data_IF_220784659816
#
_entry.id   IF_220784659816
#
_cell.length_a   1.000
_cell.length_b   1.000
_cell.length_c   1.000
_cell.angle_alpha   90.00
_cell.angle_beta   90.00
_cell.angle_gamma   90.00
#
_symmetry.space_group_name_H-M   'P 1'
#
loop_
_entity.id
_entity.type
_entity.pdbx_description
1 polymer ?
#
# COMPACT_ATOMS: atom_id res chain seq x y z
N UNK A 1 -35.99 -23.55 -7.98
CA UNK A 1 -35.41 -22.72 -7.09
C UNK A 1 -34.41 -21.34 -7.70
N UNK A 2 -35.05 -20.00 -7.51
CA UNK A 2 -34.10 -18.95 -8.29
C UNK A 2 -33.63 -18.99 -6.92
N UNK A 3 -32.38 -18.83 -6.36
CA UNK A 3 -31.44 -17.53 -5.62
C UNK A 3 -31.83 -15.89 -5.63
N UNK A 4 -32.54 -15.53 -5.15
CA UNK A 4 -32.23 -14.10 -5.24
C UNK A 4 -31.15 -13.23 -5.53
N UNK A 5 -30.94 -12.97 -6.61
CA UNK A 5 -29.52 -11.86 -6.72
C UNK A 5 -28.97 -11.61 -5.92
N UNK A 6 -28.34 -11.37 -5.09
CA UNK A 6 -27.36 -10.39 -4.28
C UNK A 6 -27.23 -8.99 -5.02
N UNK A 7 -27.58 -7.97 -4.32
CA UNK A 7 -27.51 -6.48 -5.21
C UNK A 7 -26.81 -5.43 -4.00
N UNK A 8 -25.70 -4.88 -4.51
CA UNK A 8 -24.74 -3.70 -3.21
C UNK A 8 -26.32 -2.78 -2.74
N UNK A 9 -26.65 -2.51 -1.75
CA UNK A 9 -27.55 -1.45 -1.25
C UNK A 9 -27.04 -0.27 -1.40
N UNK A 10 -25.85 0.16 -2.04
CA UNK A 10 -25.55 1.38 -2.17
C UNK A 10 -25.07 1.89 -3.62
N UNK A 11 -24.61 1.24 -4.40
CA UNK A 11 -25.10 1.33 -6.02
C UNK A 11 -25.82 0.32 -6.37
N UNK A 12 -26.32 -0.41 -6.18
CA UNK A 12 -26.91 -1.34 -7.22
C UNK A 12 -26.64 -2.20 -7.96
N UNK A 13 -25.19 -2.32 -7.61
CA UNK A 13 -24.42 -3.55 -8.43
C UNK A 13 -25.07 -4.94 -7.92
N UNK A 14 -25.17 -5.96 -9.09
CA UNK A 14 -25.24 -7.53 -8.51
C UNK A 14 -23.72 -8.19 -8.58
N UNK A 15 -24.01 -8.74 -7.32
CA UNK A 15 -23.33 -9.56 -6.88
C UNK A 15 -22.69 -10.95 -6.77
N UNK A 16 -21.78 -11.75 -7.07
CA UNK A 16 -21.89 -12.82 -7.33
C UNK A 16 -21.41 -13.54 -5.52
N UNK A 17 -21.55 -12.74 -4.62
CA UNK A 17 -21.49 -13.35 -3.85
C UNK A 17 -21.55 -12.42 -2.29
N UNK A 18 -21.93 -12.84 -1.05
CA UNK A 18 -22.50 -11.85 0.31
C UNK A 18 -21.22 -12.24 0.89
N UNK A 19 -20.85 -10.69 1.72
CA UNK A 19 -19.89 -10.13 2.87
C UNK A 19 -18.81 -9.74 2.09
N UNK A 20 -17.73 -9.11 2.36
CA UNK A 20 -16.89 -8.27 1.77
C UNK A 20 -16.78 -6.69 0.84
N UNK A 21 -15.84 -6.05 0.60
CA UNK A 21 -16.41 -4.84 -0.06
C UNK A 21 -17.61 -4.97 -1.56
N UNK A 22 -18.13 -4.26 -2.00
CA UNK A 22 -19.04 -4.45 -3.09
C UNK A 22 -17.66 -3.59 -4.25
N UNK A 23 -17.28 -4.36 -5.36
CA UNK A 23 -16.42 -4.19 -6.61
C UNK A 23 -16.99 -2.92 -6.88
N UNK A 24 -18.04 -2.40 -7.06
CA UNK A 24 -18.37 -0.89 -8.15
C UNK A 24 -18.26 0.09 -7.47
N UNK A 25 -18.51 0.31 -6.20
CA UNK A 25 -18.52 0.83 -4.99
C UNK A 25 -17.27 1.18 -4.00
N UNK A 26 -17.06 0.23 -3.57
CA UNK A 26 -16.28 0.10 -1.92
C UNK A 26 -17.04 -0.28 -0.65
N UNK A 27 -18.33 -0.09 -1.15
CA UNK A 27 -19.02 -0.06 0.59
C UNK A 27 -19.24 -1.86 1.07
N UNK A 28 -18.82 -2.12 2.12
CA UNK A 28 -18.91 -3.03 2.97
C UNK A 28 -20.17 -3.60 2.81
N UNK A 29 -20.13 -4.87 2.41
CA UNK A 29 -21.40 -5.42 2.67
C UNK A 29 -21.53 -6.37 3.65
N UNK A 30 -23.22 -6.43 4.16
CA UNK A 30 -23.09 -7.14 5.51
C UNK A 30 -22.90 -8.73 5.11
N UNK A 31 -22.30 -8.77 6.37
CA UNK A 31 -22.02 -10.82 6.25
C UNK A 31 -23.16 -11.41 6.42
N UNK A 32 -23.78 -11.98 5.31
CA UNK A 32 -24.86 -12.67 5.24
C UNK A 32 -24.66 -13.83 5.51
N UNK A 33 -23.83 -14.42 6.85
CA UNK A 33 -23.97 -15.81 7.48
C UNK A 33 -25.04 -15.79 8.34
N UNK A 34 -26.30 -16.32 8.21
CA UNK A 34 -27.08 -17.41 8.47
C UNK A 34 -26.44 -18.42 8.26
N UNK A 35 -25.46 -19.34 9.38
CA UNK A 35 -25.10 -20.15 9.57
C UNK A 35 -26.02 -21.45 8.54
N UNK A 36 -25.33 -22.04 7.90
CA UNK A 36 -25.91 -23.34 7.30
C UNK A 36 -26.46 -24.01 8.89
N UNK A 37 -27.66 -24.82 8.91
CA UNK A 37 -27.94 -26.07 10.36
C UNK A 37 -26.55 -26.75 10.51
N UNK A 38 -25.62 -27.32 11.29
CA UNK A 38 -24.74 -27.65 11.65
C UNK A 38 -24.76 -29.18 10.82
N UNK A 39 -24.19 -30.13 9.96
CA UNK A 39 -24.59 -31.28 9.74
C UNK A 39 -24.10 -32.31 11.31
N UNK A 40 -25.41 -33.17 11.54
CA UNK A 40 -25.42 -34.26 12.47
C UNK A 40 -23.40 -34.77 12.08
N UNK A 41 -23.41 -34.51 13.89
CA UNK A 41 -22.06 -35.34 14.25
C UNK A 41 -21.99 -36.59 14.17
N UNK A 42 -20.83 -37.24 12.98
CA UNK A 42 -20.22 -38.81 12.91
C UNK A 42 -19.63 -38.79 14.46
N UNK A 43 -20.57 -39.73 14.94
CA UNK A 43 -19.29 -39.80 16.18
C UNK A 43 -18.45 -41.00 15.62
N UNK A 44 -17.32 -40.90 15.77
CA UNK A 44 -16.20 -41.63 15.23
C UNK A 44 -15.88 -42.65 16.69
N UNK A 45 -15.77 -43.79 16.55
CA UNK A 45 -15.78 -44.70 17.42
C UNK A 45 -14.13 -44.68 17.52
N UNK A 46 -13.89 -45.38 19.16
CA UNK A 46 -11.98 -45.38 19.10
C UNK A 46 -11.40 -46.10 18.22
N UNK A 47 -10.40 -46.14 17.84
CA UNK A 47 -9.15 -46.78 17.64
C UNK A 47 -7.76 -47.06 18.57
N UNK A 48 -7.10 -47.60 19.15
CA UNK A 48 -6.27 -47.28 19.98
C UNK A 48 -5.13 -48.27 19.32
N UNK A 49 -4.19 -46.58 19.44
CA UNK A 49 -2.99 -47.58 19.27
C UNK A 49 -1.87 -46.88 19.64
N UNK A 50 -1.34 -47.27 21.02
CA UNK A 50 -0.30 -47.15 21.73
C UNK A 50 0.87 -47.67 20.61
N UNK A 51 2.05 -46.19 20.61
CA UNK A 51 3.09 -46.52 20.46
C UNK A 51 3.84 -45.36 21.34
N UNK A 52 4.14 -44.59 22.80
CA UNK A 52 5.76 -44.53 22.90
C UNK A 52 6.76 -44.31 22.21
N UNK A 53 7.39 -42.63 21.90
CA UNK A 53 8.79 -42.85 22.69
C UNK A 53 8.77 -41.03 21.92
N UNK A 54 8.85 -40.24 22.96
CA UNK A 54 9.22 -38.87 23.31
C UNK A 54 11.12 -38.74 23.34
N UNK A 55 11.87 -38.19 22.62
CA UNK A 55 12.76 -37.74 23.48
C UNK A 55 13.17 -35.64 23.76
N UNK A 56 13.04 -35.33 24.81
CA UNK A 56 13.00 -33.90 25.09
C UNK A 56 14.51 -33.50 24.60
N UNK A 57 14.89 -32.04 25.16
CA UNK A 57 15.34 -30.98 23.55
C UNK A 57 17.61 -31.34 24.27
N UNK A 58 18.02 -31.35 22.91
CA UNK A 58 19.45 -30.81 23.33
C UNK A 58 19.52 -29.53 23.45
N UNK A 59 19.58 -29.15 24.64
CA UNK A 59 20.40 -27.72 25.41
C UNK A 59 21.72 -27.74 24.38
N UNK A 60 22.17 -26.84 24.04
CA UNK A 60 23.57 -26.49 23.95
C UNK A 60 23.62 -24.81 24.18
N UNK A 61 24.06 -24.74 25.33
CA UNK A 61 24.54 -24.29 25.83
C UNK A 61 26.04 -23.56 25.71
N UNK A 62 26.32 -22.50 24.96
CA UNK A 62 27.53 -21.67 25.04
C UNK A 62 27.78 -20.34 25.82
N UNK A 63 28.28 -20.91 26.85
CA UNK A 63 28.62 -19.12 27.66
C UNK A 63 29.91 -18.53 27.04
N UNK A 64 30.47 -17.41 27.34
CA UNK A 64 31.51 -16.43 26.81
C UNK A 64 31.10 -15.73 25.73
N UNK A 65 31.18 -13.97 25.88
CA UNK A 65 32.24 -13.49 26.79
C UNK A 65 31.97 -11.89 27.10
N UNK A 66 31.34 -11.69 28.17
CA UNK A 66 31.14 -9.73 28.79
C UNK A 66 32.36 -9.43 28.73
N UNK A 67 32.72 -8.45 27.84
CA UNK A 67 33.47 -7.52 27.47
C UNK A 67 33.46 -6.27 26.57
N UNK A 68 33.53 -4.91 27.48
CA UNK A 68 33.29 -4.05 26.54
C UNK A 68 32.50 -2.90 27.18
N UNK A 69 32.16 -2.83 28.19
CA UNK A 69 31.78 -1.07 28.89
C UNK A 69 33.24 -0.46 28.09
N UNK A 70 32.43 1.66 28.49
CA UNK A 70 33.41 2.67 28.10
C UNK A 70 33.87 2.93 26.49
N UNK A 71 32.69 3.42 25.70
CA UNK A 71 32.55 4.43 25.22
C UNK A 71 31.22 5.13 24.30
N UNK A 72 30.57 5.29 25.97
CA UNK A 72 29.26 5.79 25.91
C UNK A 72 29.93 7.50 26.98
N UNK A 73 30.71 7.58 26.96
CA UNK A 73 31.01 8.81 27.47
C UNK A 73 31.42 9.95 26.61
N UNK A 74 32.32 9.77 25.53
CA UNK A 74 32.61 10.87 24.74
C UNK A 74 32.19 11.79 23.84
N UNK A 75 30.72 11.06 23.47
CA UNK A 75 30.06 12.16 22.72
C UNK A 75 29.02 12.68 23.20
N UNK A 76 28.53 12.69 24.54
CA UNK A 76 27.92 13.49 24.99
C UNK A 76 28.24 15.06 25.37
N UNK A 77 29.50 14.70 25.22
CA UNK A 77 30.25 15.67 25.53
C UNK A 77 30.86 17.18 24.32
N UNK A 78 29.85 16.72 22.99
CA UNK A 78 30.19 17.33 21.90
C UNK A 78 28.92 18.12 21.84
N UNK A 79 27.90 17.95 22.18
CA UNK A 79 27.18 18.45 21.99
C UNK A 79 26.22 19.74 22.68
N UNK A 80 27.21 19.89 23.83
CA UNK A 80 27.10 21.36 24.58
C UNK A 80 27.34 22.42 24.37
N UNK A 81 28.34 22.44 23.84
CA UNK A 81 29.19 23.79 22.36
C UNK A 81 28.54 24.71 21.41
N UNK A 82 27.67 23.95 20.42
CA UNK A 82 26.51 24.83 19.69
C UNK A 82 25.63 25.52 19.75
N UNK A 83 25.20 25.33 21.25
CA UNK A 83 23.94 25.95 21.61
C UNK A 83 23.85 27.55 22.37
N UNK A 84 25.13 28.06 22.43
CA UNK A 84 25.97 29.41 23.00
C UNK A 84 25.91 30.65 22.11
N UNK A 85 25.52 30.65 20.85
CA UNK A 85 25.46 32.21 20.40
C UNK A 85 24.18 31.81 19.54
N UNK A 86 23.84 33.51 19.83
CA UNK A 86 22.30 33.94 18.85
C UNK A 86 21.46 34.19 19.75
N UNK A 87 21.09 34.95 20.66
CA UNK A 87 19.96 35.63 21.44
C UNK A 87 20.38 36.45 20.25
N UNK A 88 19.14 37.07 19.15
CA UNK A 88 18.96 38.35 19.20
C UNK A 88 17.36 38.79 19.50
N UNK A 89 17.28 39.71 19.98
CA UNK A 89 15.53 39.80 20.47
C UNK A 89 14.90 40.93 19.67
N UNK A 90 13.73 40.36 19.32
CA UNK A 90 12.86 41.14 18.62
C UNK A 90 11.46 41.50 19.25
N UNK A 91 11.42 42.03 20.09
CA UNK A 91 9.87 43.10 20.52
C UNK A 91 8.62 42.17 20.41
N UNK A 92 8.17 41.93 21.49
CA UNK A 92 6.70 41.82 21.78
C UNK A 92 5.56 43.21 21.40
N UNK A 93 4.98 42.18 19.89
CA UNK A 93 3.88 43.06 19.58
C UNK A 93 2.67 42.75 19.82
N UNK A 94 1.61 43.20 20.13
CA UNK A 94 0.49 42.67 21.27
C UNK A 94 -0.63 41.86 20.51
N UNK A 95 -0.90 40.35 20.97
CA UNK A 95 -1.73 39.47 20.75
C UNK A 95 -3.44 40.06 20.63
N UNK A 96 -3.68 39.74 20.04
CA UNK A 96 -5.54 39.89 19.62
C UNK A 96 -5.66 38.22 19.91
N UNK A 97 -7.02 38.13 20.23
CA UNK A 97 -7.51 36.65 20.41
C UNK A 97 -7.25 35.36 20.00
N UNK A 98 -7.44 34.65 20.73
CA UNK A 98 -7.19 33.13 20.07
C UNK A 98 -8.64 32.84 18.66
N UNK A 99 -7.91 33.09 17.77
CA UNK A 99 -8.67 32.44 16.38
C UNK A 99 -8.90 31.07 16.45
N UNK A 100 -10.43 30.90 16.48
CA UNK A 100 -11.48 29.84 16.70
C UNK A 100 -10.64 28.36 15.99
N UNK A 101 -10.48 27.70 16.14
CA UNK A 101 -9.75 26.27 16.01
C UNK A 101 -10.83 26.02 14.69
N UNK A 102 -10.65 26.56 12.83
CA UNK A 102 -11.53 26.09 12.23
C UNK A 102 -11.72 24.42 12.33
N UNK A 103 -12.72 24.00 12.40
CA UNK A 103 -13.16 22.36 11.87
C UNK A 103 -12.05 22.28 10.81
N UNK A 104 -11.36 21.34 10.63
CA UNK A 104 -11.01 20.84 9.00
C UNK A 104 -11.95 20.57 8.00
N UNK A 105 -12.04 22.07 7.43
CA UNK A 105 -12.93 21.81 6.13
C UNK A 105 -12.88 20.64 5.50
N UNK A 106 -14.15 19.92 4.95
CA UNK A 106 -14.20 18.82 4.63
C UNK A 106 -14.05 19.64 3.13
N UNK A 107 -13.58 19.40 2.36
CA UNK A 107 -12.74 19.47 1.04
C UNK A 107 -14.30 18.72 0.47
N UNK A 108 -15.16 19.28 -0.31
CA UNK A 108 -16.33 19.20 -1.39
C UNK A 108 -15.68 18.79 -2.57
N UNK A 109 -16.35 17.43 -2.96
CA UNK A 109 -15.07 16.87 -4.18
C UNK A 109 -15.16 18.09 -5.35
N UNK A 110 -14.24 18.38 -6.16
CA UNK A 110 -14.48 19.23 -7.25
C UNK A 110 -14.35 18.68 -8.66
N UNK A 111 -15.55 18.25 -8.56
CA UNK A 111 -15.99 17.94 -9.76
C UNK A 111 -15.81 16.22 -10.52
N UNK A 112 -16.03 15.83 -11.80
CA UNK A 112 -15.90 14.32 -12.07
C UNK A 112 -14.47 14.01 -11.92
N UNK A 113 -13.63 14.88 -11.86
CA UNK A 113 -12.54 14.99 -11.96
C UNK A 113 -11.79 14.88 -10.67
N UNK A 114 -12.19 15.29 -9.59
CA UNK A 114 -11.57 14.94 -7.99
C UNK A 114 -11.77 13.08 -7.86
N UNK A 115 -10.19 12.90 -7.70
CA UNK A 115 -9.65 11.48 -7.00
C UNK A 115 -9.53 11.12 -5.93
N UNK A 116 -10.71 12.11 -4.92
CA UNK A 116 -10.15 12.05 -3.21
C UNK A 116 -9.72 12.99 -2.70
N UNK A 117 -8.72 13.61 -3.49
CA UNK A 117 -7.39 14.10 -2.72
C UNK A 117 -7.84 14.92 -1.21
N UNK A 118 -7.91 14.73 0.01
CA UNK A 118 -8.30 15.32 0.93
C UNK A 118 -7.20 15.74 1.53
N UNK A 119 -5.67 15.50 1.38
CA UNK A 119 -4.95 15.98 2.07
C UNK A 119 -3.31 15.87 1.46
N UNK A 120 -3.30 17.13 0.71
CA UNK A 120 -1.96 17.74 -0.21
C UNK A 120 -0.24 17.42 -0.16
N UNK A 121 -0.56 17.06 1.61
CA UNK A 121 0.86 17.33 2.49
C UNK A 121 1.19 15.82 2.05
N UNK A 122 0.36 14.69 2.17
CA UNK A 122 0.91 13.48 2.49
C UNK A 122 -0.40 12.81 1.89
N UNK A 123 0.31 12.14 0.53
CA UNK A 123 -0.56 11.42 -0.30
C UNK A 123 -1.11 9.60 0.25
N UNK A 124 -1.93 9.09 0.59
CA UNK A 124 -2.58 8.10 0.92
C UNK A 124 -3.03 7.17 -0.39
N UNK A 125 -2.23 6.20 -0.83
CA UNK A 125 -2.37 5.85 -2.41
C UNK A 125 -3.83 4.56 -2.20
N UNK A 126 -4.16 4.05 -0.99
CA UNK A 126 -4.93 3.38 -0.44
C UNK A 126 -6.65 4.13 -1.11
N UNK A 127 -6.63 5.76 -0.82
CA UNK A 127 -7.77 6.57 -0.91
C UNK A 127 -7.96 6.73 -1.79
N UNK A 128 -6.68 7.14 -3.22
CA UNK A 128 -6.88 7.60 -4.55
C UNK A 128 -7.17 6.75 -5.51
N UNK A 129 -6.58 5.46 -5.40
CA UNK A 129 -6.39 4.15 -6.15
C UNK A 129 -8.33 4.24 -6.81
N UNK A 130 -8.99 3.95 -6.25
CA UNK A 130 -10.54 3.85 -7.07
C UNK A 130 -10.52 5.03 -7.61
N UNK A 131 -10.45 6.46 -7.52
CA UNK A 131 -10.82 7.51 -8.25
C UNK A 131 -9.57 7.46 -9.72
N UNK A 132 -8.45 7.13 -9.16
CA UNK A 132 -7.49 7.12 -10.73
C UNK A 132 -7.86 5.65 -11.34
N UNK A 133 -8.48 4.29 -10.98
CA UNK A 133 -9.44 3.40 -11.76
C UNK A 133 -10.30 4.09 -12.70
N UNK A 134 -11.28 4.99 -11.48
CA UNK A 134 -12.46 5.34 -12.28
C UNK A 134 -12.23 6.07 -13.49
N UNK A 135 -11.07 6.98 -13.27
CA UNK A 135 -10.64 7.74 -14.33
C UNK A 135 -9.85 6.85 -15.42
N UNK A 136 -9.55 5.70 -15.45
CA UNK A 136 -8.53 5.00 -16.79
C UNK A 136 -9.97 4.39 -17.16
N UNK A 137 -10.83 3.73 -16.67
CA UNK A 137 -12.14 3.43 -17.19
C UNK A 137 -12.95 4.40 -17.97
N UNK A 138 -12.76 5.48 -17.29
CA UNK A 138 -13.45 6.22 -18.26
C UNK A 138 -13.05 6.75 -19.91
N UNK A 139 -11.39 6.71 -19.65
CA UNK A 139 -10.54 6.89 -20.95
C UNK A 139 -10.68 5.65 -21.94
N UNK A 140 -11.15 4.09 -21.18
CA UNK A 140 -11.55 2.94 -21.88
C UNK A 140 -11.95 2.00 -21.14
N UNK A 141 -13.02 1.82 -21.15
CA UNK A 141 -13.50 0.60 -20.86
C UNK A 141 -12.82 -0.71 -20.00
N UNK A 142 -12.00 -0.99 -20.82
CA UNK A 142 -11.35 -2.11 -20.71
C UNK A 142 -10.02 -2.09 -20.18
N UNK A 143 -9.53 -0.96 -19.23
CA UNK A 143 -8.72 -0.30 -19.05
C UNK A 143 -8.26 -1.22 -17.52
N UNK A 144 -7.10 -2.01 -17.42
CA UNK A 144 -6.34 -2.67 -16.55
C UNK A 144 -4.61 -1.76 -16.19
N UNK A 145 -4.64 -2.38 -14.71
CA UNK A 145 -3.46 -1.68 -14.34
C UNK A 145 -2.26 -2.48 -14.77
N UNK A 146 -1.30 -1.88 -15.47
CA UNK A 146 0.19 -1.81 -16.05
C UNK A 146 1.12 -1.67 -14.55
N UNK A 147 0.58 -0.56 -13.65
CA UNK A 147 2.00 -0.02 -12.77
C UNK A 147 1.38 0.71 -11.97
N UNK A 148 2.11 1.03 -10.39
CA UNK A 148 1.89 1.90 -9.49
C UNK A 148 3.35 2.53 -9.38
N UNK A 149 3.51 3.66 -9.10
CA UNK A 149 4.94 4.39 -8.73
C UNK A 149 4.63 5.22 -7.88
N UNK A 150 5.56 5.02 -6.20
CA UNK A 150 5.13 6.09 -5.71
C UNK A 150 6.67 6.70 -4.93
N UNK A 151 6.66 7.53 -4.74
CA UNK A 151 8.06 8.71 -4.83
C UNK A 151 8.13 9.57 -4.06
N UNK A 152 8.61 10.16 -3.47
CA UNK A 152 9.62 9.78 -1.93
C UNK A 152 8.22 8.94 -1.59
N UNK A 153 7.96 7.78 -0.52
CA UNK A 153 7.65 7.46 0.56
C UNK A 153 7.75 7.67 1.77
N UNK A 154 7.51 8.10 2.72
CA UNK A 154 7.57 8.66 4.16
C UNK A 154 6.49 8.55 4.86
N UNK A 155 7.01 7.81 5.90
CA UNK A 155 5.67 7.10 7.00
C UNK A 155 4.42 6.36 6.51
N UNK A 156 4.53 5.78 5.35
CA UNK A 156 3.75 4.81 4.51
C UNK A 156 2.74 5.68 3.81
N UNK A 157 3.58 6.93 3.17
CA UNK A 157 2.53 7.38 2.48
C UNK A 157 3.55 8.68 1.16
N UNK A 158 2.96 8.66 0.20
CA UNK A 158 4.27 9.81 -0.36
C UNK A 158 3.78 11.21 0.52
N UNK A 159 5.23 12.11 0.53
CA UNK A 159 5.48 12.84 0.79
C UNK A 159 5.39 14.07 -0.50
N UNK A 160 3.93 14.22 -0.64
CA UNK A 160 3.66 15.48 -1.65
C UNK A 160 4.37 16.63 -1.53
N UNK A 161 4.46 17.28 -0.41
CA UNK A 161 5.16 18.84 0.22
C UNK A 161 6.50 18.08 -0.58
N UNK A 162 7.57 17.31 -0.29
CA UNK A 162 8.62 17.33 -0.54
C UNK A 162 8.78 16.78 -2.15
N UNK A 163 8.05 17.27 -2.78
CA UNK A 163 8.28 16.91 -4.17
C UNK A 163 7.04 15.50 -4.88
N UNK A 164 6.88 14.89 -3.73
CA UNK A 164 6.55 13.32 -4.09
C UNK A 164 5.34 13.33 -4.82
N UNK A 165 5.31 12.44 -5.44
CA UNK A 165 4.52 11.67 -6.80
C UNK A 165 4.12 10.13 -6.79
N UNK A 166 2.92 10.32 -7.08
CA UNK A 166 2.46 8.84 -7.70
C UNK A 166 1.72 9.02 -8.83
N UNK A 167 2.48 8.08 -9.66
CA UNK A 167 2.23 7.55 -11.12
C UNK A 167 1.08 6.16 -10.89
N UNK A 168 -0.15 6.54 -11.82
CA UNK A 168 -0.71 4.99 -11.92
C UNK A 168 -0.88 4.40 -13.28
N UNK A 169 -0.46 4.01 -14.16
CA UNK A 169 -0.48 3.34 -15.22
C UNK A 169 -1.26 2.62 -15.62
N UNK A 170 -2.15 2.91 -16.46
CA UNK A 170 -3.28 1.79 -16.66
C UNK A 170 -2.95 1.48 -18.51
N UNK A 171 -3.24 0.32 -19.35
CA UNK A 171 -3.32 0.20 -20.69
C UNK A 171 -4.54 -0.98 -20.90
N UNK A 172 -4.81 -0.64 -21.86
CA UNK A 172 -6.09 -1.29 -22.61
C UNK A 172 -5.39 -3.13 -22.97
N UNK A 173 -5.83 -4.22 -22.73
CA UNK A 173 -5.49 -5.53 -23.22
C UNK A 173 -5.44 -5.85 -25.00
N UNK A 174 -4.76 -6.24 -25.33
CA UNK A 174 -4.14 -6.39 -26.69
C UNK A 174 -5.55 -7.52 -27.36
N UNK A 175 -6.04 -8.76 -26.14
CA UNK A 175 -6.63 -9.94 -26.46
C UNK A 175 -6.36 -11.20 -26.39
N UNK A 176 -4.71 -10.84 -26.49
CA UNK A 176 -3.91 -11.92 -26.79
C UNK A 176 -3.51 -12.61 -24.68
N UNK A 177 -4.56 -13.13 -24.34
CA UNK A 177 -4.26 -13.83 -22.94
C UNK A 177 -5.55 -12.68 -22.03
N UNK A 178 -5.93 -13.25 -21.21
CA UNK A 178 -6.62 -12.59 -20.02
C UNK A 178 -5.91 -12.67 -18.34
N UNK A 179 -6.35 -11.23 -17.93
CA UNK A 179 -6.10 -10.88 -16.44
C UNK A 179 -4.34 -10.97 -16.36
N UNK A 180 -3.83 -11.53 -15.30
CA UNK A 180 -2.42 -11.00 -14.62
C UNK A 180 -1.82 -11.59 -15.74
N UNK A 181 -0.68 -10.77 -16.55
CA UNK A 181 0.35 -10.78 -17.05
C UNK A 181 0.13 -10.41 -18.46
N UNK A 182 -1.19 -10.68 -18.82
CA UNK A 182 -2.34 -10.23 -20.28
C UNK A 182 -1.04 -8.83 -20.81
N UNK A 183 -0.70 -9.17 -22.16
CA UNK A 183 -0.26 -8.17 -22.90
C UNK A 183 -1.16 -6.82 -23.03
N UNK A 184 -0.68 -5.50 -22.96
CA UNK A 184 -1.67 -4.55 -23.51
C UNK A 184 -0.96 -3.83 -24.19
N UNK A 185 -1.71 -3.00 -24.66
CA UNK A 185 -1.57 -2.01 -26.21
C UNK A 185 -0.23 -1.00 -25.94
N UNK A 186 -0.03 -0.62 -26.84
CA UNK A 186 1.47 0.48 -26.34
C UNK A 186 0.70 1.92 -26.19
N UNK A 187 -0.91 2.54 -26.22
CA UNK A 187 -0.98 3.50 -25.90
C UNK A 187 -1.36 3.44 -24.67
N UNK A 188 -0.93 3.90 -23.49
CA UNK A 188 -1.43 3.60 -22.10
C UNK A 188 -1.76 4.94 -21.62
N UNK A 189 -2.92 5.07 -20.64
CA UNK A 189 -3.54 6.24 -19.87
C UNK A 189 -2.38 6.74 -18.12
N UNK A 190 -1.78 7.59 -17.97
CA UNK A 190 -1.38 7.48 -16.92
C UNK A 190 -2.33 8.61 -15.91
N UNK A 191 -2.13 8.07 -14.77
CA UNK A 191 -3.04 9.23 -13.87
C UNK A 191 -2.23 9.72 -12.49
N UNK A 192 -1.85 10.51 -12.53
CA UNK A 192 -0.65 11.46 -11.84
C UNK A 192 -0.86 12.12 -10.72
N UNK A 193 -0.37 12.21 -10.09
CA UNK A 193 -1.10 12.72 -7.75
C UNK A 193 0.61 13.20 -7.71
N UNK A 194 0.19 14.96 -7.20
CA UNK A 194 1.57 15.07 -6.32
C UNK A 194 1.23 16.20 -6.16
N UNK A 195 2.15 17.64 -5.75
CA UNK A 195 1.75 18.46 -4.84
C UNK A 195 0.87 19.49 -5.57
N UNK A 196 0.63 19.54 -6.96
CA UNK A 196 0.10 20.36 -8.09
C UNK A 196 -1.12 19.72 -8.06
N UNK A 197 -1.85 18.30 -7.12
CA UNK A 197 -3.27 17.95 -7.50
C UNK A 197 -2.41 16.44 -8.16
N UNK A 198 -3.99 16.46 -9.17
CA UNK A 198 -4.02 15.14 -9.93
C UNK A 198 -3.97 15.47 -11.09
N UNK A 199 -3.33 15.39 -12.41
CA UNK A 199 -2.94 15.22 -13.62
C UNK A 199 -3.57 13.74 -14.47
N UNK A 200 -3.90 13.70 -15.62
CA UNK A 200 -3.81 12.20 -16.79
C UNK A 200 -3.52 12.83 -18.05
N UNK A 201 -2.69 11.73 -18.59
CA UNK A 201 -2.19 12.09 -19.82
C UNK A 201 -2.46 10.51 -20.64
N UNK A 202 -2.26 10.70 -21.80
CA UNK A 202 -2.37 9.11 -22.50
C UNK A 202 -0.41 9.68 -23.12
N UNK A 203 -0.17 8.27 -22.85
CA UNK A 203 0.94 8.13 -23.49
C UNK A 203 1.14 7.14 -24.53
N UNK A 204 1.19 7.89 -25.95
CA UNK A 204 1.35 6.93 -26.95
C UNK A 204 2.35 6.06 -27.29
N UNK A 205 3.24 6.03 -26.70
CA UNK A 205 4.58 5.59 -27.20
C UNK A 205 5.34 4.29 -25.82
N UNK A 206 4.48 4.22 -25.52
CA UNK A 206 5.15 3.14 -23.86
C UNK A 206 5.40 1.99 -24.20
N UNK A 207 6.63 1.72 -23.34
CA UNK A 207 6.83 0.38 -23.47
C UNK A 207 5.89 -0.84 -23.25
N UNK A 208 6.38 -2.08 -24.13
CA UNK A 208 5.23 -3.02 -23.66
C UNK A 208 5.43 -3.13 -22.40
N UNK A 209 3.78 -2.98 -21.60
CA UNK A 209 3.27 -3.16 -20.42
C UNK A 209 2.59 -4.83 -20.50
N UNK A 210 2.75 -5.06 -19.35
CA UNK A 210 1.97 -5.84 -18.91
C UNK A 210 0.79 -5.79 -17.71
N UNK A 211 -0.69 -6.43 -17.72
CA UNK A 211 -1.37 -6.20 -16.79
C UNK A 211 -1.10 -7.08 -15.37
N UNK A 212 -0.94 -6.12 -14.53
CA UNK A 212 -0.51 -6.65 -12.60
C UNK A 212 -1.52 -7.34 -12.58
N UNK A 213 -3.28 -6.94 -12.43
CA UNK A 213 -4.60 -6.73 -11.46
C UNK A 213 -4.09 -5.94 -10.52
N UNK A 214 -5.38 -6.03 -10.07
CA UNK A 214 -5.32 -5.35 -8.25
C UNK A 214 -4.82 -6.17 -7.07
N UNK A 215 -4.06 -5.44 -6.30
CA UNK A 215 -3.40 -6.59 -5.55
C UNK A 215 -4.32 -7.06 -4.61
N UNK A 216 -4.08 -8.19 -3.85
CA UNK A 216 -5.24 -8.54 -2.68
C UNK A 216 -4.41 -7.25 -1.60
N UNK A 217 -2.74 -6.85 -1.84
CA UNK A 217 -1.64 -6.51 -1.00
C UNK A 217 -2.38 -4.93 -0.98
N UNK A 218 -2.69 -4.33 0.30
CA UNK A 218 -2.97 -2.92 -0.02
C UNK A 218 -1.33 -2.09 0.27
N UNK A 219 -1.36 -0.81 -0.09
CA UNK A 219 -0.62 -0.25 -0.48
C UNK A 219 0.33 0.02 0.97
N UNK A 220 -0.53 0.41 2.20
CA UNK A 220 0.17 0.99 3.18
C UNK A 220 0.06 -0.50 4.22
N UNK A 221 -0.07 -1.91 3.60
CA UNK A 221 0.33 -2.91 4.44
C UNK A 221 1.81 -3.63 3.44
N UNK A 222 1.63 -3.26 2.23
CA UNK A 222 3.10 -3.53 1.47
C UNK A 222 3.73 -2.89 1.91
N UNK A 223 3.65 -1.78 2.16
CA UNK A 223 4.50 -0.32 2.69
C UNK A 223 5.73 -0.91 4.41
N UNK A 224 4.25 -1.27 5.40
CA UNK A 224 4.73 -1.85 6.82
C UNK A 224 5.45 -2.74 6.66
N UNK A 225 5.49 -4.10 5.81
CA UNK A 225 6.21 -5.16 5.55
C UNK A 225 7.08 -5.07 4.88
N UNK A 226 7.56 -3.92 4.06
CA UNK A 226 8.39 -3.56 3.58
C UNK A 226 9.86 -2.84 4.46
N UNK A 227 8.95 -2.28 5.72
CA UNK A 227 9.88 -1.36 6.31
C UNK A 227 10.58 -2.23 7.70
N UNK A 228 9.95 -3.60 7.73
CA UNK A 228 9.82 -4.84 8.32
C UNK A 228 11.10 -5.80 7.97
N UNK A 229 10.87 -5.74 6.21
CA UNK A 229 11.75 -6.37 5.80
C UNK A 229 13.57 -5.48 5.77
N UNK A 230 13.59 -4.56 6.44
CA UNK A 230 15.00 -3.73 6.09
C UNK A 230 14.82 -2.40 5.69
N UNK A 231 13.75 -2.20 4.69
CA UNK A 231 14.26 -0.62 4.39
C UNK A 231 13.60 0.01 5.42
N UNK A 232 15.06 1.41 5.64
CA UNK A 232 14.85 2.30 6.93
C UNK A 232 13.92 2.87 7.06
N UNK A 233 13.30 3.08 8.38
CA UNK A 233 12.03 3.70 8.64
C UNK A 233 12.48 5.03 8.65
N UNK A 234 11.69 6.21 8.13
CA UNK A 234 12.02 7.59 8.32
C UNK A 234 13.50 8.13 7.49
N UNK A 235 13.34 7.23 6.35
CA UNK A 235 14.24 7.38 4.97
C UNK A 235 13.01 7.13 3.64
N UNK A 236 13.75 8.10 2.98
CA UNK A 236 13.20 8.30 1.71
C UNK A 236 12.75 7.00 1.10
N UNK A 237 12.15 6.42 0.34
CA UNK A 237 12.25 5.48 -0.46
C UNK A 237 11.49 5.08 -1.70
N UNK A 238 11.47 4.91 -2.77
CA UNK A 238 10.25 4.37 -3.75
C UNK A 238 9.69 3.35 -3.02
N UNK A 239 8.26 3.03 -4.03
CA UNK A 239 7.34 2.01 -4.30
C UNK A 239 6.91 1.60 -5.07
N UNK A 240 6.85 0.70 -5.96
CA UNK A 240 6.54 -0.12 -7.18
C UNK A 240 5.47 -1.18 -7.37
N UNK A 241 4.81 -1.02 -8.04
CA UNK A 241 3.71 -2.25 -8.51
C UNK A 241 4.03 -2.31 -9.40
N UNK A 242 4.81 -3.80 -9.73
CA UNK A 242 4.46 -4.09 -11.61
C UNK A 242 4.38 -5.72 -11.06
N UNK A 243 4.11 -6.76 -12.63
CA UNK A 243 4.48 -7.85 -13.22
C UNK A 243 6.19 -8.26 -13.17
N UNK A 244 7.06 -8.83 -11.97
CA UNK A 244 7.81 -9.13 -12.25
C UNK A 244 8.34 -10.03 -13.18
N UNK A 245 9.55 -9.66 -13.83
CA UNK A 245 9.71 -10.61 -15.02
C UNK A 245 10.73 -11.81 -14.08
N UNK A 246 11.28 -11.44 -13.09
CA UNK A 246 12.02 -12.90 -12.38
C UNK A 246 10.72 -13.64 -11.64
N UNK A 247 9.69 -13.26 -10.95
CA UNK A 247 8.88 -13.84 -10.40
C UNK A 247 7.69 -14.55 -11.27
N UNK A 248 7.47 -13.77 -12.10
CA UNK A 248 6.55 -14.06 -13.48
C UNK A 248 5.23 -13.93 -12.72
N UNK A 249 5.14 -12.76 -11.33
CA UNK A 249 3.30 -12.47 -10.68
C UNK A 249 3.78 -11.06 -9.92
N UNK A 250 2.46 -9.72 -9.94
CA UNK A 250 3.00 -8.92 -9.74
C UNK A 250 3.66 -9.19 -7.80
N UNK A 251 4.45 -7.94 -7.61
CA UNK A 251 5.09 -7.42 -6.75
C UNK A 251 5.14 -6.32 -6.65
N UNK A 252 5.05 -5.77 -5.29
CA UNK A 252 5.45 -4.80 -4.51
C UNK A 252 6.83 -4.48 -4.04
N UNK A 253 7.92 -3.39 -5.10
CA UNK A 253 9.25 -3.59 -4.83
C UNK A 253 9.61 -1.84 -3.83
N UNK A 254 10.20 -2.07 -3.53
CA UNK A 254 10.70 -1.11 -2.43
C UNK A 254 12.16 -1.11 -2.47
N UNK A 255 12.10 0.28 -2.86
CA UNK A 255 13.36 1.01 -3.05
C UNK A 255 14.19 2.10 -2.23
N UNK A 256 14.97 2.05 -1.43
CA UNK A 256 15.73 3.29 -0.68
C UNK A 256 15.98 4.28 -1.45
N UNK A 257 16.30 5.55 -1.58
CA UNK A 257 16.73 6.20 -2.65
C UNK A 257 18.23 6.49 -2.06
N UNK A 258 19.18 6.72 -2.55
CA UNK A 258 20.90 6.87 -2.58
C UNK A 258 21.57 6.13 -3.63
N UNK A 259 22.69 5.95 -2.97
CA UNK A 259 23.83 5.54 -3.72
C UNK A 259 24.19 3.81 -3.86
N UNK A 260 23.55 3.31 -2.52
CA UNK A 260 23.59 1.80 -2.05
C UNK A 260 21.94 1.60 -1.87
N UNK A 261 20.99 1.47 -2.64
CA UNK A 261 19.85 0.78 -2.93
C UNK A 261 19.31 -0.21 -2.16
N UNK A 262 18.82 -0.28 -0.98
CA UNK A 262 18.21 -1.45 -0.80
C UNK A 262 16.98 -1.46 -1.26
N UNK A 263 16.95 -2.68 -1.58
CA UNK A 263 15.56 -3.24 -2.51
C UNK A 263 15.03 -4.63 -1.78
N UNK A 264 13.58 -4.52 -1.61
CA UNK A 264 12.81 -5.33 -0.80
C UNK A 264 11.60 -6.06 -1.99
N UNK A 265 11.76 -7.05 -1.90
CA UNK A 265 10.57 -7.49 -2.86
C UNK A 265 9.61 -7.96 -1.79
N UNK A 266 7.78 -7.68 -2.24
CA UNK A 266 6.74 -8.32 -1.30
C UNK A 266 5.77 -8.80 -2.90
N UNK A 267 5.07 -10.01 -2.56
CA UNK A 267 3.90 -10.42 -3.34
C UNK A 267 3.11 -9.67 -3.19
N UNK A 268 2.74 -8.95 -4.00
CA UNK A 268 1.27 -8.44 -4.02
C UNK A 268 -0.12 -9.11 -4.05
N UNK A 269 -0.22 -10.55 -4.33
CA UNK A 269 -1.41 -11.14 -3.62
C UNK A 269 -1.49 -11.88 -2.43
N UNK A 270 -0.18 -12.41 -1.93
CA UNK A 270 -0.34 -12.53 -0.76
C UNK A 270 0.43 -12.02 0.30
N UNK A 271 0.70 -10.90 0.23
CA UNK A 271 1.85 -9.67 1.30
C UNK A 271 3.01 -10.57 1.84
N UNK A 272 3.34 -11.33 0.78
CA UNK A 272 4.84 -12.06 1.63
C UNK A 272 5.65 -11.41 1.23
N UNK A 273 7.12 -11.23 1.63
CA UNK A 273 8.48 -11.27 1.33
C UNK A 273 8.82 -12.09 0.47
N UNK A 274 8.98 -11.62 -0.76
CA UNK A 274 9.73 -12.57 -1.19
C UNK A 274 11.60 -12.29 -1.55
N UNK A 275 12.21 -13.29 -0.42
CA UNK A 275 13.22 -13.68 -0.32
C UNK A 275 14.45 -14.44 -1.37
N UNK A 276 14.91 -14.35 -2.19
CA UNK A 276 15.57 -14.75 -2.72
C UNK A 276 16.95 -16.32 -2.30
#
# INVERSE_FOLDING_TARGET
MQTPALVCDECGMVLSAAGGRCPGCGANQPDGHQAPPEPPRQQYIAGVIDEKVEPEPKSNMTPLAIGGGVIALVLIGLATVALMNSKEEQVAEVAPLPTVLEAPKKVEPKGPDDIGIKDLAAVDLDLIWGGAHSRALRWNRDAVLVSVEASPVVASKVDAKGGGTVHFVYGTPTGEGFGTGARVQREQFQVSVGPEGSTSSTITAAKKGRAVLDPNCPFSEATRKLIGAGIIDGLPFSVKLVLSEKFKRPVWEGKTLGDDPIVKTLDASTCTILIR
#
